data_IF_125894163842
#
_entry.id   IF_125894163842
#
_cell.length_a   1.000
_cell.length_b   1.000
_cell.length_c   1.000
_cell.angle_alpha   90.00
_cell.angle_beta   90.00
_cell.angle_gamma   90.00
#
_symmetry.space_group_name_H-M   'P 1'
#
loop_
_entity.id
_entity.type
_entity.pdbx_description
1 polymer ?
#
# COMPACT_ATOMS: atom_id res chain seq x y z
N UNK A 1 10.31 -18.89 -1.01
CA UNK A 1 9.57 -18.81 -0.79
C UNK A 1 9.06 -17.74 -1.73
N UNK A 2 8.05 -17.58 -2.40
CA UNK A 2 6.99 -16.87 -3.73
C UNK A 2 5.71 -16.17 -3.24
N UNK A 3 5.58 -14.88 -3.77
CA UNK A 3 4.46 -15.02 -3.66
C UNK A 3 3.14 -15.08 -4.50
N UNK A 4 2.30 -15.50 -4.07
CA UNK A 4 1.31 -16.12 -4.88
C UNK A 4 -0.28 -15.39 -5.15
N UNK A 5 -0.33 -14.57 -4.29
CA UNK A 5 -1.58 -13.90 -4.63
C UNK A 5 -1.34 -12.86 -3.37
N UNK A 6 -2.14 -11.71 -3.24
CA UNK A 6 -2.56 -10.96 -2.13
C UNK A 6 -4.22 -10.72 -1.71
N UNK A 7 -4.17 -10.48 -0.52
CA UNK A 7 -5.34 -9.38 -0.45
C UNK A 7 -5.40 -7.92 0.40
N UNK A 8 -6.48 -7.18 -0.12
CA UNK A 8 -6.07 -5.65 0.41
C UNK A 8 -7.74 -5.61 1.00
N UNK A 9 -7.53 -4.70 2.07
CA UNK A 9 -8.19 -4.28 3.56
C UNK A 9 -8.63 -2.56 4.05
N UNK A 10 -10.17 -2.28 3.01
CA UNK A 10 -10.05 -0.92 3.78
C UNK A 10 -10.46 -0.88 5.30
N UNK A 11 -9.67 -0.04 6.08
CA UNK A 11 -9.59 -0.21 7.49
C UNK A 11 -9.82 1.06 8.01
N UNK A 12 -11.11 1.44 8.62
CA UNK A 12 -10.95 2.51 8.94
C UNK A 12 -11.61 2.64 10.97
N UNK A 13 -10.81 3.84 11.64
CA UNK A 13 -11.52 3.60 12.85
C UNK A 13 -12.08 4.89 13.62
N UNK A 14 -12.80 4.58 13.95
CA UNK A 14 -14.13 5.99 14.61
C UNK A 14 -13.34 7.12 15.86
N UNK A 15 -11.87 7.36 15.25
CA UNK A 15 -11.03 8.22 15.97
C UNK A 15 -12.10 9.85 16.23
N UNK A 16 -12.92 9.97 15.24
CA UNK A 16 -13.37 11.47 14.96
C UNK A 16 -14.47 11.24 16.35
N UNK A 17 -15.10 10.66 16.76
CA UNK A 17 -16.05 10.50 17.26
C UNK A 17 -15.26 11.17 19.24
N UNK A 18 -14.07 11.00 19.09
CA UNK A 18 -13.76 11.57 20.75
C UNK A 18 -12.37 12.55 20.41
N UNK A 19 -12.35 12.88 18.65
CA UNK A 19 -11.53 14.01 18.08
C UNK A 19 -9.50 13.48 18.34
N UNK A 20 -9.42 12.09 18.90
CA UNK A 20 -8.02 11.78 18.74
C UNK A 20 -7.42 12.25 17.49
N UNK A 21 -6.75 12.82 17.67
CA UNK A 21 -5.36 12.83 16.55
C UNK A 21 -5.79 14.24 15.59
N UNK A 22 -7.35 14.87 15.98
CA UNK A 22 -7.21 16.52 15.84
C UNK A 22 -6.44 17.37 15.74
N UNK A 23 -6.33 18.31 14.34
CA UNK A 23 -5.35 19.43 14.47
C UNK A 23 -5.70 20.91 13.70
N UNK A 24 -5.35 21.28 13.46
CA UNK A 24 -5.67 22.82 12.66
C UNK A 24 -6.27 22.87 11.35
N UNK A 25 -5.73 21.46 10.96
CA UNK A 25 -5.88 21.59 8.94
C UNK A 25 -6.91 20.10 9.50
N UNK A 26 -6.74 19.10 10.18
CA UNK A 26 -7.65 17.88 10.53
C UNK A 26 -8.37 18.16 11.47
N UNK A 27 -9.77 18.53 11.36
CA UNK A 27 -10.24 18.59 12.65
C UNK A 27 -11.48 17.49 12.91
N UNK A 28 -11.66 16.56 12.70
CA UNK A 28 -12.21 15.27 12.27
C UNK A 28 -11.42 13.84 11.81
N UNK A 29 -10.58 13.79 11.98
CA UNK A 29 -9.75 12.80 11.52
C UNK A 29 -10.47 10.91 11.66
N UNK A 30 -10.47 9.90 11.02
CA UNK A 30 -10.90 8.47 10.93
C UNK A 30 -9.99 8.00 10.69
N UNK A 31 -8.55 7.58 11.53
CA UNK A 31 -7.89 7.03 11.26
C UNK A 31 -7.80 5.66 10.77
N UNK A 32 -7.01 5.34 9.69
CA UNK A 32 -7.20 4.49 8.55
C UNK A 32 -6.24 4.12 7.64
N UNK A 33 -6.20 2.55 7.08
CA UNK A 33 -5.33 2.24 7.13
C UNK A 33 -5.63 1.61 5.22
N UNK A 34 -4.93 1.22 4.28
CA UNK A 34 -5.25 0.83 3.26
C UNK A 34 -3.84 -0.29 3.56
N UNK A 35 -4.65 -1.73 4.00
CA UNK A 35 -3.94 -3.15 4.44
C UNK A 35 -3.59 -3.53 2.87
N UNK A 36 -1.99 -4.36 3.16
CA UNK A 36 -2.28 -5.48 1.98
C UNK A 36 -1.56 -6.43 2.83
N UNK A 37 -1.89 -7.43 2.48
CA UNK A 37 -0.75 -8.85 2.65
C UNK A 37 -1.28 -9.71 1.48
N UNK A 38 0.69 -10.09 1.48
CA UNK A 38 0.88 -10.67 0.34
C UNK A 38 0.70 -12.02 1.02
N UNK A 39 0.06 -12.58 0.16
CA UNK A 39 0.40 -14.45 0.25
C UNK A 39 1.58 -14.99 -0.32
N UNK A 40 2.36 -16.18 0.43
CA UNK A 40 3.31 -17.03 0.20
C UNK A 40 2.68 -18.40 -0.19
N UNK A 41 4.02 -19.43 -0.80
CA UNK A 41 3.77 -20.64 -0.55
C UNK A 41 4.56 -21.35 0.50
N UNK A 42 5.18 -20.27 1.87
CA UNK A 42 5.65 -20.74 2.66
C UNK A 42 4.26 -20.35 3.88
N UNK A 43 5.13 -20.79 5.24
CA UNK A 43 4.51 -20.27 6.33
C UNK A 43 4.19 -19.07 6.75
N UNK A 44 4.50 -17.88 5.82
CA UNK A 44 4.99 -16.39 6.25
C UNK A 44 3.56 -15.68 5.27
N UNK A 45 3.40 -14.52 5.83
CA UNK A 45 3.02 -13.24 5.09
C UNK A 45 3.40 -12.15 5.07
N UNK A 46 3.60 -10.97 3.49
CA UNK A 46 3.98 -10.24 3.63
C UNK A 46 2.94 -9.16 4.31
N UNK A 47 3.07 -8.44 5.84
CA UNK A 47 2.55 -7.48 5.88
C UNK A 47 2.61 -5.68 5.35
N UNK A 48 1.79 -5.46 4.73
CA UNK A 48 1.98 -4.04 4.28
C UNK A 48 0.85 -2.82 4.98
N UNK A 49 0.95 -1.65 4.92
CA UNK A 49 -0.36 -0.85 4.73
C UNK A 49 0.71 0.82 4.52
N UNK A 50 -0.52 1.68 4.02
CA UNK A 50 -0.50 3.09 4.06
C UNK A 50 -1.61 3.66 4.63
N UNK A 51 -1.29 4.67 5.67
CA UNK A 51 -1.98 5.33 5.98
C UNK A 51 -2.56 6.82 5.76
N UNK A 52 -4.01 6.68 6.41
CA UNK A 52 -5.37 7.74 5.74
C UNK A 52 -5.56 8.37 7.27
N UNK A 53 -6.79 9.52 6.83
CA UNK A 53 -7.53 9.87 7.75
C UNK A 53 -9.09 9.89 7.19
N UNK A 54 -9.70 8.99 6.64
CA UNK A 54 -10.84 8.60 6.81
C UNK A 54 -11.38 8.56 4.61
N UNK A 55 -11.87 9.26 4.77
CA UNK A 55 -12.13 9.63 2.71
C UNK A 55 -10.99 9.43 2.30
N UNK A 56 -11.16 8.97 1.38
CA UNK A 56 -10.45 8.70 0.36
C UNK A 56 -9.00 7.16 0.85
N UNK A 57 -9.47 6.56 1.65
CA UNK A 57 -9.06 5.47 1.84
C UNK A 57 -8.66 4.34 0.92
N UNK A 58 -9.97 4.68 0.57
CA UNK A 58 -10.55 3.27 -0.90
C UNK A 58 -9.80 3.80 -2.08
N UNK A 59 -9.24 4.95 -2.00
CA UNK A 59 -8.24 5.49 -3.44
C UNK A 59 -7.18 4.60 -3.07
N UNK A 60 -6.31 4.48 -2.03
CA UNK A 60 -5.60 4.09 -1.42
C UNK A 60 -5.31 2.49 -1.83
N UNK A 61 -6.06 1.56 -1.48
CA UNK A 61 -6.43 0.58 -1.71
C UNK A 61 -7.00 0.09 -2.97
N UNK A 62 -7.28 1.14 -3.72
CA UNK A 62 -7.59 0.48 -5.34
C UNK A 62 -6.18 0.37 -6.14
N UNK A 63 -5.61 1.43 -5.59
CA UNK A 63 -4.23 1.95 -6.45
C UNK A 63 -2.95 0.57 -5.42
N UNK A 64 -2.62 0.27 -4.51
CA UNK A 64 -2.75 -0.76 -4.18
C UNK A 64 -2.93 -2.16 -5.12
N UNK A 65 -4.28 -2.43 -5.57
CA UNK A 65 -5.08 -3.55 -6.17
C UNK A 65 -4.14 -3.18 -7.90
N UNK A 66 -3.97 -2.06 -7.99
CA UNK A 66 -3.53 -2.08 -9.15
C UNK A 66 -2.15 -2.30 -9.09
N UNK A 67 -1.13 -1.71 -8.21
CA UNK A 67 0.40 -2.46 -8.45
C UNK A 67 0.65 -3.83 -7.52
N UNK A 68 -0.33 -3.92 -6.70
CA UNK A 68 0.25 -5.34 -6.04
C UNK A 68 0.37 -6.48 -7.17
N UNK A 69 -0.60 -6.85 -8.45
CA UNK A 69 -0.57 -7.76 -9.03
C UNK A 69 1.14 -7.75 -9.78
N UNK A 70 1.81 -7.13 -9.77
CA UNK A 70 3.45 -7.27 -10.52
C UNK A 70 4.24 -8.03 -9.58
N UNK A 71 3.68 -8.21 -8.20
CA UNK A 71 4.64 -8.75 -7.90
C UNK A 71 4.10 -10.27 -7.65
N UNK A 72 3.12 -10.73 -8.07
CA UNK A 72 2.59 -12.05 -8.17
C UNK A 72 3.59 -13.15 -8.56
N UNK A 73 4.01 -13.89 -8.58
CA UNK A 73 5.33 -14.98 -9.16
C UNK A 73 6.73 -14.45 -8.87
N UNK A 74 7.35 -13.12 -7.72
CA UNK A 74 8.04 -13.34 -7.36
C UNK A 74 8.56 -14.17 -6.51
N UNK A 75 10.10 -14.16 -6.44
CA UNK A 75 10.47 -14.67 -5.09
C UNK A 75 11.00 -13.88 -3.88
N UNK A 76 11.23 -13.86 -2.62
CA UNK A 76 11.67 -13.39 -1.66
C UNK A 76 12.77 -12.93 -1.92
N UNK A 77 13.70 -13.97 -2.17
CA UNK A 77 15.23 -14.44 -2.85
C UNK A 77 15.63 -13.74 -3.87
N UNK A 78 14.74 -13.15 -4.86
CA UNK A 78 15.17 -12.34 -6.17
C UNK A 78 14.99 -11.10 -5.88
N UNK A 79 13.77 -10.62 -4.82
CA UNK A 79 13.48 -9.21 -4.07
C UNK A 79 14.50 -9.19 -3.56
N UNK A 80 14.96 -10.15 -2.38
CA UNK A 80 16.34 -9.63 -1.60
C UNK A 80 18.07 -9.36 -2.15
N UNK A 81 17.94 -9.81 -3.66
CA UNK A 81 19.08 -9.94 -4.51
C UNK A 81 18.95 -9.12 -5.06
N UNK A 82 18.31 -7.59 -5.59
CA UNK A 82 18.31 -6.40 -6.17
C UNK A 82 17.25 -5.91 -5.40
N UNK A 83 17.06 -4.92 -4.10
CA UNK A 83 16.31 -4.68 -3.58
C UNK A 83 15.86 -3.38 -4.45
N UNK A 84 17.13 -2.67 -4.78
CA UNK A 84 17.16 -1.35 -6.04
C UNK A 84 16.56 -1.57 -7.08
N UNK A 85 16.16 -3.15 -7.81
CA UNK A 85 15.48 -3.66 -9.13
C UNK A 85 14.54 -3.51 -8.88
N UNK A 86 13.97 -4.32 -7.68
CA UNK A 86 12.64 -3.94 -7.36
C UNK A 86 12.12 -2.59 -7.30
N UNK A 87 12.77 -1.82 -6.50
CA UNK A 87 11.62 -0.30 -6.27
C UNK A 87 12.07 0.13 -7.58
N UNK A 88 12.19 -0.01 -8.42
CA UNK A 88 12.55 0.39 -10.04
C UNK A 88 11.44 -0.62 -10.75
N UNK A 89 11.50 -1.13 -10.78
CA UNK A 89 10.09 -2.25 -11.28
C UNK A 89 9.12 -1.41 -10.71
N UNK A 90 8.67 -1.29 -9.36
CA UNK A 90 7.09 -1.15 -8.71
C UNK A 90 7.18 1.00 -9.56
N UNK A 91 8.16 1.65 -9.34
CA UNK A 91 8.41 2.76 -9.36
C UNK A 91 8.34 3.50 -11.07
N UNK A 92 8.62 1.91 -11.62
CA UNK A 92 9.10 2.39 -13.18
C UNK A 92 8.32 2.86 -14.25
N UNK A 93 6.96 2.09 -14.16
CA UNK A 93 6.14 2.13 -14.77
C UNK A 93 5.64 3.28 -15.41
N UNK A 94 5.42 3.72 -16.46
CA UNK A 94 5.51 5.63 -17.19
C UNK A 94 4.40 5.43 -17.45
N UNK A 95 3.42 4.86 -17.14
CA UNK A 95 1.96 5.17 -17.54
C UNK A 95 1.13 5.52 -15.49
N UNK A 96 1.63 4.58 -14.71
CA UNK A 96 1.34 4.79 -12.98
C UNK A 96 1.83 5.59 -12.51
N UNK A 97 3.62 6.25 -13.36
CA UNK A 97 4.22 7.37 -12.77
C UNK A 97 3.09 8.46 -13.51
N UNK A 98 2.61 8.61 -14.23
CA UNK A 98 1.86 10.19 -14.82
C UNK A 98 1.00 10.04 -13.98
N UNK A 99 0.10 9.60 -13.34
CA UNK A 99 -0.81 9.51 -12.16
C UNK A 99 -0.11 10.10 -10.63
N UNK A 100 1.32 9.76 -10.57
CA UNK A 100 2.09 10.89 -9.46
C UNK A 100 3.00 11.44 -9.81
N UNK A 101 4.62 11.51 -10.06
CA UNK A 101 5.14 10.76 -10.12
C UNK A 101 5.96 10.98 -8.64
N UNK A 102 5.92 9.35 -8.13
CA UNK A 102 6.82 9.86 -6.54
C UNK A 102 5.59 10.64 -5.31
N UNK A 103 4.91 10.38 -5.44
CA UNK A 103 3.78 11.54 -4.61
C UNK A 103 2.52 11.04 -5.06
N UNK A 104 1.32 11.48 -4.19
CA UNK A 104 0.26 11.22 -3.57
C UNK A 104 -0.26 9.49 -3.66
N UNK A 105 -1.43 9.27 -4.09
CA UNK A 105 -2.00 8.15 -4.02
C UNK A 105 -1.37 6.99 -4.56
N UNK A 106 -0.95 7.01 -5.56
CA UNK A 106 -0.13 6.12 -6.18
C UNK A 106 1.33 5.54 -5.22
N UNK A 107 1.84 6.95 -4.91
CA UNK A 107 3.48 6.46 -4.11
C UNK A 107 2.85 6.49 -2.89
N UNK A 108 1.76 6.72 -2.20
CA UNK A 108 1.06 5.96 -0.67
C UNK A 108 1.09 4.41 -0.91
N UNK A 109 0.48 3.72 -2.19
CA UNK A 109 0.41 2.74 -2.19
C UNK A 109 1.62 2.13 -3.16
N UNK A 110 1.93 2.26 -3.35
CA UNK A 110 3.69 1.75 -3.62
C UNK A 110 4.93 1.62 -2.32
N UNK A 111 4.30 2.70 -1.23
CA UNK A 111 5.04 2.17 0.10
C UNK A 111 4.39 1.16 0.99
N UNK A 112 2.98 0.98 0.70
CA UNK A 112 2.41 -0.14 1.48
C UNK A 112 2.93 -1.39 0.34
N UNK A 113 3.53 -1.48 -0.83
CA UNK A 113 3.63 -2.62 -1.67
C UNK A 113 5.44 -2.79 -1.56
#
# INVERSE_FOLDING_TARGET
MKITGFTTRDIRFETSAHLDGSDAMNPDPDYSAAYLVLETDGDHEGHGLTFTLGRGNELCVAAIETLAPCLVGMSLEEIAADMAGFWRHLTGDSQLRWVGPEKGVMHLATGAV
#
